data_IF_014063125109
#
_entry.id   IF_014063125109
#
_cell.length_a   1.000
_cell.length_b   1.000
_cell.length_c   1.000
_cell.angle_alpha   90.00
_cell.angle_beta   90.00
_cell.angle_gamma   90.00
#
_symmetry.space_group_name_H-M   'P 1'
#
loop_
_entity.id
_entity.type
_entity.pdbx_description
1 polymer ?
#
# COMPACT_ATOMS: atom_id res chain seq x y z
N UNK A 1 -16.95 -4.31 14.33
CA UNK A 1 -17.81 -3.84 13.49
C UNK A 1 -16.86 -3.64 12.42
N UNK A 2 -16.17 -2.32 12.69
CA UNK A 2 -14.78 -2.50 11.32
C UNK A 2 -14.02 -2.96 10.84
N UNK A 3 -13.33 -3.83 11.47
CA UNK A 3 -12.67 -4.94 11.55
C UNK A 3 -13.44 -6.40 10.30
N UNK A 4 -14.96 -6.51 10.62
CA UNK A 4 -15.53 -7.99 9.95
C UNK A 4 -15.98 -6.96 8.42
N UNK A 5 -16.34 -5.59 7.85
CA UNK A 5 -16.22 -4.83 7.09
C UNK A 5 -15.18 -4.91 6.14
N UNK A 6 -13.67 -4.70 6.58
CA UNK A 6 -12.97 -4.83 6.04
C UNK A 6 -12.57 -6.69 5.63
N UNK A 7 -12.83 -7.09 6.86
CA UNK A 7 -12.86 -8.66 6.57
C UNK A 7 -13.52 -9.28 4.94
N UNK A 8 -14.91 -9.03 4.99
CA UNK A 8 -16.11 -9.11 4.57
C UNK A 8 -15.26 -8.95 3.04
N UNK A 9 -15.52 -7.41 2.79
CA UNK A 9 -14.59 -7.06 1.62
C UNK A 9 -13.51 -7.77 0.89
N UNK A 10 -12.57 -8.21 2.13
CA UNK A 10 -11.41 -8.74 0.82
C UNK A 10 -11.94 -10.06 0.42
N UNK A 11 -12.49 -10.83 1.45
CA UNK A 11 -13.32 -11.98 0.76
C UNK A 11 -13.77 -11.54 -0.25
N UNK A 12 -14.94 -10.64 -0.56
CA UNK A 12 -15.53 -10.72 -1.59
C UNK A 12 -14.61 -10.59 -2.36
N UNK A 13 -13.56 -9.27 -2.65
CA UNK A 13 -12.71 -9.31 -3.73
C UNK A 13 -12.01 -10.52 -4.43
N UNK A 14 -11.80 -11.85 -3.46
CA UNK A 14 -10.97 -12.69 -3.31
C UNK A 14 -11.91 -13.46 -4.60
N UNK A 15 -13.46 -13.45 -3.90
CA UNK A 15 -14.69 -14.32 -4.91
C UNK A 15 -14.20 -13.59 -6.16
N UNK A 16 -14.01 -12.60 -6.25
CA UNK A 16 -14.46 -11.51 -7.40
C UNK A 16 -13.58 -12.18 -8.38
N UNK A 17 -12.30 -11.69 -7.82
CA UNK A 17 -11.14 -12.33 -8.76
C UNK A 17 -11.21 -13.71 -9.32
N UNK A 18 -11.81 -14.93 -8.15
CA UNK A 18 -11.60 -15.97 -8.65
C UNK A 18 -12.48 -16.49 -9.88
N UNK A 19 -13.63 -16.04 -9.68
CA UNK A 19 -14.74 -16.00 -11.13
C UNK A 19 -15.06 -14.76 -11.96
N UNK A 20 -13.59 -13.73 -12.32
CA UNK A 20 -13.81 -13.00 -13.10
C UNK A 20 -14.62 -12.20 -12.78
N UNK A 21 -15.15 -11.83 -11.87
CA UNK A 21 -16.30 -10.79 -12.33
C UNK A 21 -15.35 -9.15 -10.96
N UNK A 22 -14.79 -8.65 -12.07
CA UNK A 22 -14.10 -7.52 -11.27
C UNK A 22 -15.53 -6.82 -10.67
N UNK A 23 -15.29 -5.82 -9.78
CA UNK A 23 -16.29 -4.43 -8.93
C UNK A 23 -15.94 -4.63 -7.85
N UNK A 24 -16.94 -3.13 -6.79
CA UNK A 24 -16.64 -2.86 -5.49
C UNK A 24 -15.93 -2.28 -5.28
N UNK A 25 -14.71 -1.91 -5.83
CA UNK A 25 -13.81 -1.30 -5.95
C UNK A 25 -13.05 0.21 -5.85
N UNK A 26 -14.60 0.90 -5.68
CA UNK A 26 -15.23 2.08 -5.37
C UNK A 26 -15.86 2.15 -4.24
N UNK A 27 -16.07 3.67 -3.47
CA UNK A 27 -17.47 3.73 -3.04
C UNK A 27 -16.71 3.61 -1.05
N UNK A 28 -17.56 3.23 0.11
CA UNK A 28 -17.17 4.20 1.43
C UNK A 28 -16.58 2.68 1.60
N UNK A 29 -16.75 1.38 1.69
CA UNK A 29 -16.79 -0.21 2.12
C UNK A 29 -15.17 -0.09 1.47
N UNK A 30 -14.97 0.21 -0.01
CA UNK A 30 -12.91 -0.11 -0.53
C UNK A 30 -12.50 1.25 0.12
N UNK A 31 -12.97 2.73 0.25
CA UNK A 31 -12.21 3.40 0.72
C UNK A 31 -11.77 3.70 2.05
N UNK A 32 -12.36 2.79 3.29
CA UNK A 32 -12.67 2.24 4.62
C UNK A 32 -11.22 0.79 4.46
N UNK A 33 -11.55 0.29 3.96
CA UNK A 33 -10.92 -0.58 3.47
C UNK A 33 -9.23 -0.34 3.17
N UNK A 34 -9.02 -0.08 1.80
CA UNK A 34 -7.65 0.87 1.80
C UNK A 34 -6.97 1.78 2.76
N UNK A 35 -7.64 2.64 3.45
CA UNK A 35 -7.47 3.32 4.39
C UNK A 35 -7.23 2.40 5.57
N UNK A 36 -7.81 1.36 6.03
CA UNK A 36 -7.41 0.39 6.80
C UNK A 36 -5.56 -0.47 6.40
N UNK A 37 -5.55 -0.62 5.41
CA UNK A 37 -4.02 -0.60 4.72
C UNK A 37 -3.29 0.17 4.68
N UNK A 38 -3.73 1.26 4.36
CA UNK A 38 -2.53 2.66 4.72
C UNK A 38 -2.17 3.02 5.64
N UNK A 39 -2.97 3.07 6.93
CA UNK A 39 -2.71 3.29 8.03
C UNK A 39 -1.19 1.94 8.45
N UNK A 40 -0.90 1.25 7.91
CA UNK A 40 0.32 0.38 8.33
C UNK A 40 1.40 0.98 7.46
N UNK A 41 1.61 1.66 6.61
CA UNK A 41 2.42 2.25 5.89
C UNK A 41 3.93 2.72 6.17
N UNK A 42 3.43 3.83 7.77
CA UNK A 42 4.42 3.54 8.16
C UNK A 42 5.31 2.90 8.90
N UNK A 43 4.67 2.20 9.59
CA UNK A 43 5.45 0.82 10.14
C UNK A 43 5.78 0.14 8.96
N UNK A 44 5.18 -0.65 7.63
CA UNK A 44 5.84 -1.15 6.79
C UNK A 44 7.22 -0.42 6.58
N UNK A 45 6.84 0.52 6.29
CA UNK A 45 8.66 1.81 5.92
C UNK A 45 9.41 1.60 6.68
N UNK A 46 9.00 1.83 7.94
CA UNK A 46 10.23 2.22 9.24
C UNK A 46 10.63 0.80 10.14
N UNK A 47 9.70 -0.20 10.11
CA UNK A 47 10.06 -1.53 10.74
C UNK A 47 10.11 -2.53 9.78
N UNK A 48 9.42 -3.10 8.80
CA UNK A 48 9.09 -3.64 8.32
C UNK A 48 10.34 -4.07 6.96
N UNK A 49 10.46 -2.52 6.09
CA UNK A 49 11.54 -2.35 5.17
C UNK A 49 12.97 -1.60 5.52
N UNK A 50 12.52 -1.27 6.98
CA UNK A 50 13.89 -0.68 7.93
C UNK A 50 14.58 0.36 7.24
N UNK A 51 13.68 1.07 6.71
CA UNK A 51 14.28 2.53 5.80
C UNK A 51 14.99 3.47 6.99
N UNK A 52 15.81 4.15 6.75
CA UNK A 52 16.98 4.61 7.51
C UNK A 52 15.91 5.78 7.92
N UNK A 53 16.73 6.37 9.11
CA UNK A 53 16.17 7.81 9.73
C UNK A 53 16.19 9.30 8.31
N UNK A 54 15.48 10.11 8.54
CA UNK A 54 15.75 11.14 7.31
C UNK A 54 15.07 10.64 5.81
N UNK A 55 14.14 9.56 5.80
CA UNK A 55 13.78 8.85 4.63
C UNK A 55 12.74 9.67 4.81
N UNK A 56 12.10 10.20 2.97
CA UNK A 56 10.32 9.91 3.02
C UNK A 56 9.96 9.18 1.89
N UNK A 57 8.07 8.61 2.10
CA UNK A 57 8.42 7.77 0.68
C UNK A 57 6.81 7.81 0.79
N UNK A 58 6.65 7.91 -0.48
CA UNK A 58 5.31 8.33 -1.07
C UNK A 58 4.22 7.49 -1.81
N UNK A 59 3.19 7.03 -1.29
CA UNK A 59 2.13 5.83 -1.94
C UNK A 59 1.42 6.18 -2.28
N UNK A 60 1.49 6.49 -3.65
CA UNK A 60 0.76 7.05 -4.35
C UNK A 60 -0.45 5.95 -4.93
N UNK A 61 -1.57 5.60 -4.65
CA UNK A 61 -2.88 5.23 -4.71
C UNK A 61 -3.97 5.33 -5.80
N UNK A 62 -3.75 4.90 -6.65
CA UNK A 62 -4.88 5.48 -7.74
C UNK A 62 -5.91 4.99 -7.94
N UNK A 63 -6.88 5.62 -8.51
CA UNK A 63 -8.35 4.99 -8.31
C UNK A 63 -8.96 6.05 -7.11
N UNK A 64 -10.73 5.40 -7.58
CA UNK A 64 -11.51 6.22 -7.12
C UNK A 64 -11.47 5.90 -5.18
N UNK A 65 -10.99 5.33 -4.80
CA UNK A 65 -10.61 4.63 -3.16
C UNK A 65 -9.49 5.04 -2.47
N UNK A 66 -8.95 5.22 -3.57
CA UNK A 66 -7.03 5.37 -3.09
C UNK A 66 -6.99 6.99 -2.70
N UNK A 67 -5.71 6.75 -2.11
CA UNK A 67 -5.23 7.69 -2.03
C UNK A 67 -3.58 8.06 -1.71
N UNK A 68 -2.88 9.46 -1.96
CA UNK A 68 -1.98 9.83 -1.56
C UNK A 68 -1.01 9.83 0.00
N UNK A 69 -0.16 8.82 0.70
CA UNK A 69 -0.24 8.44 1.70
C UNK A 69 1.50 8.89 1.99
N UNK A 70 2.02 10.43 2.25
CA UNK A 70 3.21 10.18 2.57
C UNK A 70 4.00 10.37 4.19
N UNK A 71 5.26 9.47 4.56
CA UNK A 71 5.36 8.88 5.35
C UNK A 71 6.55 9.65 5.47
N UNK A 72 7.16 9.79 6.53
CA UNK A 72 8.85 9.98 7.18
C UNK A 72 8.95 9.21 7.91
N UNK A 73 10.18 8.92 8.23
CA UNK A 73 10.76 8.13 8.95
C UNK A 73 12.17 8.79 9.83
N UNK A 74 11.84 8.61 11.23
CA UNK A 74 12.65 9.74 12.96
C UNK A 74 12.50 8.57 13.83
N UNK A 75 13.72 8.49 13.62
CA UNK A 75 14.34 7.74 15.20
C UNK A 75 13.67 6.64 15.23
N UNK A 76 13.72 5.50 14.13
CA UNK A 76 13.18 4.29 13.88
C UNK A 76 11.30 4.22 13.89
N UNK A 77 10.97 5.33 13.56
CA UNK A 77 9.27 5.22 13.46
C UNK A 77 8.90 6.01 12.22
N UNK A 78 8.13 5.36 11.60
CA UNK A 78 7.05 5.81 10.73
C UNK A 78 6.01 6.93 10.88
N UNK A 79 5.98 7.98 10.84
CA UNK A 79 4.82 8.96 10.03
C UNK A 79 4.02 9.47 9.32
N UNK A 80 3.00 9.54 8.90
CA UNK A 80 2.15 10.05 8.15
C UNK A 80 2.63 11.21 7.99
N UNK A 81 2.86 12.23 6.95
CA UNK A 81 2.72 13.70 6.88
C UNK A 81 1.58 14.31 6.80
N UNK A 82 1.24 15.16 6.81
CA UNK A 82 0.17 16.30 6.12
C UNK A 82 0.01 16.45 4.92
N UNK A 83 1.43 16.72 4.66
CA UNK A 83 1.50 16.75 3.05
C UNK A 83 2.66 16.45 2.21
N UNK A 84 2.81 16.21 1.04
CA UNK A 84 3.60 15.31 0.24
C UNK A 84 5.00 16.55 0.12
N UNK A 85 6.07 15.78 0.55
CA UNK A 85 7.40 16.17 0.38
C UNK A 85 7.94 16.44 -1.04
N UNK A 86 8.38 17.89 -1.39
CA UNK A 86 8.46 18.18 -2.81
C UNK A 86 9.54 17.33 -3.34
N UNK A 87 10.81 16.94 -2.48
CA UNK A 87 11.49 15.81 -3.13
C UNK A 87 11.63 14.50 -2.56
N UNK A 88 10.79 13.98 -2.39
CA UNK A 88 9.91 12.75 -1.33
C UNK A 88 12.08 11.18 -1.89
N UNK A 89 12.30 11.11 -1.12
CA UNK A 89 13.44 9.69 -1.19
C UNK A 89 12.59 8.51 -2.40
N UNK A 90 11.83 8.12 -1.95
CA UNK A 90 11.01 7.09 -2.92
C UNK A 90 9.34 7.51 -3.12
N UNK A 91 9.11 7.28 -4.64
CA UNK A 91 7.74 7.28 -4.64
C UNK A 91 7.74 6.08 -5.29
N UNK A 92 5.90 5.15 -4.53
CA UNK A 92 5.63 4.45 -5.10
C UNK A 92 4.18 4.39 -5.43
N UNK A 93 4.04 3.54 -7.10
CA UNK A 93 2.68 4.33 -7.81
C UNK A 93 1.83 2.77 -7.48
N UNK A 94 0.91 2.45 -7.32
CA UNK A 94 -0.12 1.32 -7.59
C UNK A 94 -1.74 1.64 -7.53
N UNK A 95 -2.37 0.78 -8.18
CA UNK A 95 -3.77 0.87 -8.07
C UNK A 95 -3.95 0.31 -6.95
N UNK A 96 -5.73 0.22 -6.58
CA UNK A 96 -6.38 -0.13 -5.28
C UNK A 96 -6.29 -1.37 -5.04
N UNK A 97 -6.58 -2.24 -6.32
CA UNK A 97 -6.14 -3.66 -6.72
C UNK A 97 -5.03 -4.48 -6.07
N UNK A 98 -4.36 -3.71 -6.46
CA UNK A 98 -2.97 -4.04 -6.44
C UNK A 98 -2.43 -3.76 -4.94
N UNK A 99 -2.65 -2.99 -4.13
CA UNK A 99 -2.30 -2.47 -3.24
C UNK A 99 -2.69 -3.31 -2.19
N UNK A 100 -4.06 -3.65 -2.21
CA UNK A 100 -5.08 -4.30 -1.56
C UNK A 100 -4.28 -5.98 -1.61
N UNK A 101 -4.18 -6.67 -2.46
CA UNK A 101 -3.55 -7.59 -3.15
C UNK A 101 -2.17 -8.01 -1.89
N UNK A 102 -1.48 -7.14 -2.25
CA UNK A 102 -0.16 -6.57 -1.59
C UNK A 102 -0.04 -6.84 -0.22
N UNK A 103 -1.09 -6.05 0.36
CA UNK A 103 -1.24 -5.77 1.60
C UNK A 103 -1.60 -6.82 2.40
N UNK A 104 -2.84 -7.40 1.72
CA UNK A 104 -3.38 -9.29 2.22
C UNK A 104 -2.76 -10.33 1.89
N UNK A 105 -1.55 -9.92 0.93
CA UNK A 105 -1.05 -11.31 0.70
C UNK A 105 -0.82 -12.22 -0.43
N UNK A 106 -1.87 -11.59 -1.09
CA UNK A 106 -2.90 -12.15 -2.37
C UNK A 106 -2.01 -12.43 -3.27
N UNK A 107 -0.75 -11.61 -4.00
CA UNK A 107 -0.08 -10.70 -4.95
C UNK A 107 0.99 -11.53 -4.85
N UNK A 108 2.16 -11.64 -5.09
CA UNK A 108 3.38 -11.16 -5.28
C UNK A 108 4.24 -10.27 -5.23
N UNK A 109 5.24 -9.81 -4.73
CA UNK A 109 5.58 -8.23 -4.94
C UNK A 109 6.20 -8.68 -5.83
N UNK A 110 7.38 -9.38 -5.97
CA UNK A 110 8.11 -9.53 -7.03
C UNK A 110 7.62 -9.34 -8.67
N UNK A 111 6.53 -10.49 -8.56
CA UNK A 111 5.65 -10.13 -9.83
C UNK A 111 4.82 -8.74 -10.04
N UNK A 112 4.53 -8.35 -9.56
CA UNK A 112 3.89 -7.43 -9.36
C UNK A 112 4.64 -5.76 -9.88
N UNK A 113 6.13 -5.82 -9.16
CA UNK A 113 7.18 -5.15 -9.94
C UNK A 113 7.05 -5.40 -11.21
N UNK A 114 7.50 -6.80 -11.64
CA UNK A 114 8.10 -6.74 -12.73
C UNK A 114 6.62 -6.91 -13.68
N UNK A 115 5.40 -7.18 -13.83
CA UNK A 115 4.59 -6.81 -14.52
C UNK A 115 4.34 -5.19 -14.94
N UNK A 116 4.69 -4.75 -14.14
CA UNK A 116 4.53 -3.15 -13.80
C UNK A 116 3.22 -2.22 -13.07
N UNK A 117 2.13 -3.14 -12.41
CA UNK A 117 1.51 -3.14 -11.16
C UNK A 117 1.64 -2.27 -10.47
N UNK A 118 3.20 -2.20 -10.14
CA UNK A 118 3.35 -0.84 -9.25
C UNK A 118 4.93 -0.63 -9.81
N UNK A 119 4.63 0.78 -9.64
CA UNK A 119 6.10 0.88 -10.09
C UNK A 119 6.81 2.45 -8.91
N UNK A 120 8.03 1.94 -9.08
CA UNK A 120 8.94 2.53 -7.85
C UNK A 120 9.62 3.93 -8.75
N UNK A 121 9.67 4.88 -8.01
CA UNK A 121 10.61 5.95 -8.86
C UNK A 121 11.83 6.46 -7.79
N UNK A 122 12.79 7.43 -8.04
CA UNK A 122 13.80 7.99 -6.75
C UNK A 122 14.66 6.41 -6.34
N UNK A 123 14.33 6.44 -5.30
CA UNK A 123 15.33 4.87 -4.49
C UNK A 123 15.00 3.57 -5.03
N UNK A 124 15.23 3.11 -6.36
CA UNK A 124 14.22 1.83 -6.49
C UNK A 124 14.52 1.05 -5.89
N UNK A 125 15.91 0.82 -5.16
CA UNK A 125 16.45 -0.48 -3.73
C UNK A 125 15.87 -0.41 -2.65
N UNK A 126 15.21 1.07 -1.99
CA UNK A 126 14.73 0.86 -1.19
C UNK A 126 13.02 0.81 -1.45
N UNK A 127 12.30 1.43 -2.48
CA UNK A 127 11.36 1.07 -2.85
C UNK A 127 10.93 -0.44 -3.20
N UNK A 128 11.87 -1.15 -3.70
CA UNK A 128 11.59 -2.18 -4.22
C UNK A 128 12.02 -3.19 -2.64
N UNK A 129 12.23 -3.14 -1.66
CA UNK A 129 12.43 -3.53 -0.63
C UNK A 129 11.27 -3.09 0.08
N UNK A 130 10.53 -2.02 0.55
CA UNK A 130 9.30 -1.54 1.08
C UNK A 130 8.35 -2.55 0.23
N UNK A 131 7.94 -2.51 -1.10
CA UNK A 131 7.11 -3.45 -1.62
C UNK A 131 6.89 -4.71 -1.15
N UNK A 132 8.19 -5.39 -1.26
CA UNK A 132 8.00 -6.77 -0.51
C UNK A 132 7.83 -7.02 0.61
N UNK A 133 7.72 -6.13 1.91
CA UNK A 133 7.51 -6.26 2.89
C UNK A 133 6.28 -5.30 3.16
N UNK A 134 5.07 -5.07 2.33
CA UNK A 134 3.84 -4.52 1.71
C UNK A 134 2.55 -5.52 2.92
N UNK A 135 3.25 -6.86 2.73
CA UNK A 135 2.01 -7.77 3.74
C UNK A 135 1.42 -7.82 4.97
N UNK A 136 0.48 -7.08 5.58
CA UNK A 136 0.44 -6.57 6.73
C UNK A 136 -0.58 -7.90 7.49
N UNK A 137 -0.93 -8.84 6.65
CA UNK A 137 -1.58 -10.00 6.98
C UNK A 137 -0.97 -11.06 7.73
N UNK A 138 -1.52 -11.44 9.10
CA UNK A 138 -0.70 -12.71 9.40
C UNK A 138 -1.21 -14.33 9.05
#
# INVERSE_FOLDING_TARGET
>A
VRIRIFDAWVHEQDIRRALGIPGELEGPVASHSVGRIARALPFVTARKAQAPDGVTAVFNITGVAGSVVPVAVEGGRGKELDAEPGSPTVTITTDVETFVCLGCGRWDPSEALTSGKVTVSGDTALGNTIVNQMNIMI
#
